data_IF_335146152854
#
_entry.id   IF_335146152854
#
_cell.length_a   1.000
_cell.length_b   1.000
_cell.length_c   1.000
_cell.angle_alpha   90.00
_cell.angle_beta   90.00
_cell.angle_gamma   90.00
#
_symmetry.space_group_name_H-M   'P 1'
#
loop_
_entity.id
_entity.type
_entity.pdbx_description
1 polymer ?
#
# COMPACT_ATOMS: atom_id res chain seq x y z
N UNK A 1 8.16 -8.84 23.56
CA UNK A 1 8.85 -8.21 22.26
C UNK A 1 7.78 -7.15 22.05
N UNK A 2 8.69 -6.34 21.83
CA UNK A 2 8.07 -4.45 21.90
C UNK A 2 7.20 -4.23 20.36
N UNK A 3 6.43 -3.58 20.44
CA UNK A 3 5.47 -3.17 19.64
C UNK A 3 6.36 -2.61 18.31
N UNK A 4 7.55 -2.45 18.17
CA UNK A 4 8.55 -1.22 17.49
C UNK A 4 8.82 -1.63 15.88
N UNK A 5 8.82 -3.42 15.54
CA UNK A 5 9.37 -3.81 14.63
C UNK A 5 8.58 -3.50 13.02
N UNK A 6 7.49 -3.09 13.02
CA UNK A 6 6.46 -3.02 11.96
C UNK A 6 6.11 -1.96 11.43
N UNK A 7 6.66 -1.77 9.93
CA UNK A 7 7.17 -0.67 9.11
C UNK A 7 5.58 -0.28 8.76
N UNK A 8 5.01 -0.76 8.34
CA UNK A 8 3.27 -0.60 7.88
C UNK A 8 2.54 -1.72 8.54
N UNK A 9 1.43 -1.14 8.79
CA UNK A 9 0.12 -1.87 9.50
C UNK A 9 -0.79 -2.48 8.14
N UNK A 10 -1.31 -1.98 6.77
CA UNK A 10 -1.80 -2.08 6.27
C UNK A 10 -1.10 -1.82 4.85
N UNK A 11 -0.93 -2.45 3.91
CA UNK A 11 -0.44 -3.03 2.06
C UNK A 11 -1.77 -3.31 1.63
N UNK A 12 -1.77 -2.14 0.66
CA UNK A 12 -2.50 -2.36 -0.23
C UNK A 12 -2.25 -2.82 -1.38
N UNK A 13 -2.22 -4.24 -1.89
CA UNK A 13 -2.15 -4.69 -2.82
C UNK A 13 -3.26 -4.67 -4.05
N UNK A 14 -2.72 -3.67 -5.10
CA UNK A 14 -3.57 -3.77 -6.05
C UNK A 14 -4.76 -2.02 -6.35
N UNK A 15 -3.30 -1.62 -5.73
CA UNK A 15 -4.59 -0.07 -5.37
C UNK A 15 -4.28 0.61 -6.55
N UNK A 16 -3.71 0.19 -7.75
CA UNK A 16 -3.97 0.85 -9.39
C UNK A 16 -5.30 0.28 -9.78
N UNK A 17 -5.55 -0.52 -9.38
CA UNK A 17 -7.32 -1.17 -9.90
C UNK A 17 -8.64 -0.18 -9.55
N UNK A 18 -9.42 -0.47 -10.04
CA UNK A 18 -11.12 0.27 -9.77
C UNK A 18 -11.25 0.20 -7.92
N UNK A 19 -11.48 -1.27 -7.71
CA UNK A 19 -11.70 -1.23 -6.10
C UNK A 19 -10.86 -0.72 -5.44
N UNK A 20 -9.34 -1.09 -5.35
CA UNK A 20 -8.07 -0.73 -5.07
C UNK A 20 -8.17 0.89 -5.00
N UNK A 21 -8.22 1.64 -6.03
CA UNK A 21 -8.40 3.34 -6.00
C UNK A 21 -9.42 3.86 -4.64
N UNK A 22 -10.56 3.23 -5.23
CA UNK A 22 -11.74 3.24 -4.24
C UNK A 22 -11.23 3.09 -2.40
N UNK A 23 -10.59 1.75 -2.16
CA UNK A 23 -10.44 1.68 -0.95
C UNK A 23 -9.33 2.51 -0.16
N UNK A 24 -8.35 3.17 -0.75
CA UNK A 24 -7.16 4.20 -0.92
C UNK A 24 -7.88 5.60 -0.44
N UNK A 25 -8.62 5.80 -1.13
CA UNK A 25 -9.51 6.82 -1.21
C UNK A 25 -10.28 6.77 0.47
N UNK A 26 -11.15 5.87 0.77
CA UNK A 26 -11.31 5.57 2.03
C UNK A 26 -10.84 5.52 2.56
N UNK A 27 -9.37 4.91 2.91
CA UNK A 27 -8.56 4.98 3.68
C UNK A 27 -8.11 6.31 4.00
N UNK A 28 -7.40 6.92 3.28
CA UNK A 28 -7.17 8.51 3.20
C UNK A 28 -8.32 9.35 4.08
N UNK A 29 -9.25 9.24 3.60
CA UNK A 29 -10.23 10.15 4.06
C UNK A 29 -10.82 9.85 5.97
N UNK A 30 -10.79 8.39 6.11
CA UNK A 30 -11.31 8.32 7.31
C UNK A 30 -10.43 8.47 8.78
N UNK A 31 -9.11 9.43 8.09
CA UNK A 31 -7.90 9.94 9.01
C UNK A 31 -7.59 8.91 10.07
N UNK A 32 -7.28 7.51 9.71
CA UNK A 32 -6.34 6.35 10.02
C UNK A 32 -4.96 6.68 10.10
N UNK A 33 -4.42 6.50 11.43
CA UNK A 33 -3.75 6.38 11.89
C UNK A 33 -2.50 5.97 11.63
N UNK A 34 -3.25 4.37 10.77
CA UNK A 34 -2.41 3.02 10.22
C UNK A 34 -1.12 4.04 9.70
N UNK A 35 0.06 3.21 9.63
CA UNK A 35 0.77 3.17 8.39
C UNK A 35 0.36 2.27 7.00
N UNK A 36 -0.24 3.33 6.13
CA UNK A 36 -0.14 2.70 5.01
C UNK A 36 0.44 2.44 3.31
N UNK A 37 0.68 1.36 2.90
CA UNK A 37 1.48 1.25 1.94
C UNK A 37 0.67 1.05 0.64
N UNK A 38 0.82 1.49 -0.44
CA UNK A 38 0.24 0.82 -1.78
C UNK A 38 1.37 -0.09 -2.53
N UNK A 39 0.54 -1.01 -2.55
CA UNK A 39 1.26 -2.28 -3.72
C UNK A 39 0.53 -2.33 -4.75
N UNK A 40 1.47 -2.78 -6.31
CA UNK A 40 1.28 -2.72 -7.35
C UNK A 40 1.98 -3.02 -8.27
N UNK A 41 1.88 -3.68 -9.60
CA UNK A 41 2.77 -3.81 -10.98
C UNK A 41 3.41 -2.93 -11.19
N UNK A 42 2.73 -1.44 -11.57
CA UNK A 42 3.46 -0.34 -12.11
C UNK A 42 3.52 0.86 -11.17
N UNK A 43 4.76 1.51 -10.35
CA UNK A 43 5.05 2.76 -10.00
C UNK A 43 4.95 3.91 -10.16
N UNK A 44 4.60 3.69 -11.69
CA UNK A 44 3.55 5.33 -12.27
C UNK A 44 2.44 5.50 -12.32
N UNK A 45 1.77 4.17 -12.21
CA UNK A 45 0.26 3.91 -11.84
C UNK A 45 0.17 4.26 -10.51
N UNK A 46 1.01 3.58 -9.52
CA UNK A 46 1.09 4.00 -7.87
C UNK A 46 1.42 5.62 -7.42
N UNK A 47 2.30 6.15 -8.12
CA UNK A 47 2.66 7.37 -7.93
C UNK A 47 1.09 8.43 -8.38
N UNK A 48 0.16 7.95 -9.39
CA UNK A 48 -1.05 8.83 -10.01
C UNK A 48 -2.11 8.34 -8.93
N UNK A 49 -2.27 7.36 -8.49
CA UNK A 49 -2.94 6.82 -7.52
C UNK A 49 -2.67 8.01 -6.08
N UNK A 50 -1.26 8.12 -5.69
CA UNK A 50 -0.76 9.37 -4.18
C UNK A 50 -1.14 10.08 -4.89
N UNK A 51 -0.84 10.81 -5.47
CA UNK A 51 -1.20 12.01 -6.04
C UNK A 51 -2.46 12.43 -6.28
N UNK A 52 -3.85 11.56 -6.28
CA UNK A 52 -5.18 11.65 -6.67
C UNK A 52 -5.29 11.42 -4.69
N UNK A 53 -4.78 10.67 -4.02
CA UNK A 53 -5.13 10.99 -3.04
C UNK A 53 -5.07 12.35 -2.10
N UNK A 54 -4.27 12.74 -2.33
CA UNK A 54 -3.61 14.13 -2.05
C UNK A 54 -2.62 14.07 -0.42
N UNK A 55 -2.82 15.36 0.50
CA UNK A 55 -1.66 15.03 1.27
C UNK A 55 -1.62 14.20 2.33
N UNK A 56 -2.90 13.42 2.34
CA UNK A 56 -2.89 12.44 3.57
C UNK A 56 -2.80 10.97 2.80
N UNK A 57 -2.15 11.07 1.87
CA UNK A 57 -1.32 10.32 1.62
C UNK A 57 -0.04 10.26 0.51
N UNK A 58 0.85 11.52 0.98
CA UNK A 58 1.44 12.04 0.34
C UNK A 58 2.84 10.94 0.58
N UNK A 59 3.13 10.66 1.76
CA UNK A 59 3.82 10.10 2.32
C UNK A 59 3.67 8.43 2.34
N UNK A 60 3.08 8.02 1.58
CA UNK A 60 2.36 6.25 1.77
C UNK A 60 3.44 5.59 0.51
N UNK A 61 4.29 4.81 1.32
CA UNK A 61 5.57 4.05 0.67
C UNK A 61 4.29 3.34 -0.29
N UNK A 62 5.71 3.47 -2.17
CA UNK A 62 5.07 2.57 -2.79
C UNK A 62 5.67 1.24 -3.32
N UNK A 63 5.11 0.29 -3.35
CA UNK A 63 5.35 -1.27 -3.01
C UNK A 63 5.32 -1.87 -4.69
N UNK A 64 6.68 -1.63 -5.55
CA UNK A 64 6.33 -2.89 -6.83
C UNK A 64 6.17 -4.38 -6.43
N UNK A 65 5.47 -4.92 -6.69
CA UNK A 65 4.88 -6.18 -6.66
C UNK A 65 3.74 -6.86 -7.46
N UNK A 66 4.50 -8.01 -8.00
CA UNK A 66 3.70 -8.63 -9.19
C UNK A 66 3.39 -10.30 -9.04
N UNK A 67 1.68 -10.12 -9.09
CA UNK A 67 1.58 -11.51 -8.88
C UNK A 67 1.70 -12.41 -9.58
N UNK A 68 2.20 -12.56 -10.87
CA UNK A 68 2.39 -13.04 -11.57
C UNK A 68 4.55 -13.41 -11.53
N UNK A 69 4.81 -12.96 -10.78
CA UNK A 69 6.34 -13.05 -10.13
C UNK A 69 6.70 -13.52 -8.47
N UNK A 70 6.36 -15.04 -8.35
CA UNK A 70 6.27 -14.98 -6.40
C UNK A 70 7.27 -14.97 -5.59
N UNK A 71 8.28 -14.37 -5.97
CA UNK A 71 9.05 -13.99 -5.24
C UNK A 71 8.80 -12.54 -5.39
N UNK A 72 8.01 -11.27 -5.85
CA UNK A 72 8.20 -10.29 -5.65
C UNK A 72 6.82 -10.04 -4.78
N UNK A 73 5.89 -11.05 -4.66
CA UNK A 73 4.82 -11.14 -4.15
C UNK A 73 5.43 -11.97 -2.65
N UNK A 74 6.36 -12.83 -2.73
CA UNK A 74 7.12 -12.93 -1.34
C UNK A 74 7.35 -12.00 -0.39
N UNK A 75 8.52 -11.35 -1.30
CA UNK A 75 9.39 -10.02 -0.68
C UNK A 75 8.18 -8.90 -0.12
N UNK A 76 6.61 -8.67 -0.85
CA UNK A 76 5.90 -8.19 -0.22
C UNK A 76 5.32 -8.47 0.73
N UNK A 77 4.71 -10.09 0.94
CA UNK A 77 3.99 -10.21 1.84
C UNK A 77 4.82 -10.22 3.30
N UNK A 78 6.21 -10.67 2.78
CA UNK A 78 6.79 -10.79 4.01
C UNK A 78 6.82 -9.09 4.79
N UNK A 79 6.86 -7.94 4.52
CA UNK A 79 6.44 -6.95 4.86
C UNK A 79 5.24 -6.58 5.56
N UNK A 80 4.15 -7.02 5.05
CA UNK A 80 3.13 -7.03 5.22
C UNK A 80 2.79 -7.75 6.51
N UNK A 81 1.65 -7.11 7.30
CA UNK A 81 1.26 -8.01 8.58
C UNK A 81 0.27 -9.33 8.33
N UNK A 82 1.09 -10.60 8.27
CA UNK A 82 -0.35 -11.68 8.17
C UNK A 82 -0.29 -11.93 9.35
N UNK A 83 -1.66 -11.96 9.44
CA UNK A 83 -2.66 -12.65 10.97
C UNK A 83 -1.97 -14.23 11.24
#
# INVERSE_FOLDING_TARGET
>A
MSPAEREFDIVLYGATGFSGKLTAEHLAHSGSTARIALAGRSSERLRGVRMMLGPNAADWPLILADASQPLTLEAMAARARWC
#
